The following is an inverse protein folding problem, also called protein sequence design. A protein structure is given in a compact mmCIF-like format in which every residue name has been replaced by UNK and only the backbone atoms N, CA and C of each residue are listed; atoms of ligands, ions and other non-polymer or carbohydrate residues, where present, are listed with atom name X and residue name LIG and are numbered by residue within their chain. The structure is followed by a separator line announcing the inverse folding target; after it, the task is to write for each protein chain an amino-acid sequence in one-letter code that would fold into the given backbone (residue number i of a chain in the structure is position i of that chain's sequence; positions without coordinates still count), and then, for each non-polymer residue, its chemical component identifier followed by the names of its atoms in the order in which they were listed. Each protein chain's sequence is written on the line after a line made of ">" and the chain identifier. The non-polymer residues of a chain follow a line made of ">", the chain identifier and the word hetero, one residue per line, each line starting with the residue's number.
data_IF_828514824090
#
_entry.id   IF_828514824090
#
_cell.length_a   1.000
_cell.length_b   1.000
_cell.length_c   1.000
_cell.angle_alpha   90.00
_cell.angle_beta   90.00
_cell.angle_gamma   90.00
#
_symmetry.space_group_name_H-M   'P 1'
#
loop_
_entity.id
_entity.type
_entity.pdbx_description
1 polymer ?
#
# COMPACT_ATOMS: atom_id res chain seq x y z
N UNK A 1 11.71 -55.25 -3.14
CA UNK A 1 10.91 -54.23 -2.96
C UNK A 1 11.03 -53.66 -2.11
N UNK A 2 12.29 -53.32 -1.15
CA UNK A 2 12.66 -52.65 -0.15
C UNK A 2 13.94 -51.54 -0.65
N UNK A 3 14.28 -52.51 -1.83
CA UNK A 3 15.31 -51.27 -2.92
C UNK A 3 14.66 -50.52 -3.61
N UNK A 4 13.45 -50.95 -4.54
CA UNK A 4 12.91 -49.97 -5.00
C UNK A 4 12.31 -48.44 -4.09
N UNK A 5 11.97 -49.18 -2.81
CA UNK A 5 11.18 -47.98 -2.19
C UNK A 5 12.30 -47.03 -1.80
N UNK A 6 13.57 -47.25 -1.70
CA UNK A 6 14.95 -46.91 -1.34
C UNK A 6 15.10 -45.89 -2.50
N UNK A 7 15.17 -46.42 -3.42
CA UNK A 7 15.54 -45.56 -4.90
C UNK A 7 14.68 -44.48 -5.18
N UNK A 8 13.48 -45.02 -5.11
CA UNK A 8 11.72 -44.06 -5.02
C UNK A 8 12.36 -42.83 -4.35
N UNK A 9 12.37 -43.28 -2.70
CA UNK A 9 12.70 -42.01 -1.90
C UNK A 9 13.91 -41.37 -2.15
N UNK A 10 15.09 -41.94 -2.31
CA UNK A 10 16.19 -41.10 -2.88
C UNK A 10 16.04 -40.26 -4.08
N UNK A 11 15.01 -40.68 -4.94
CA UNK A 11 14.87 -39.51 -6.43
C UNK A 11 13.79 -38.75 -5.92
N UNK A 12 12.65 -39.28 -4.93
CA UNK A 12 11.79 -37.97 -4.75
C UNK A 12 12.27 -36.98 -3.24
N UNK A 13 13.42 -37.30 -2.45
CA UNK A 13 14.14 -36.53 -1.72
C UNK A 13 15.00 -35.50 -2.47
N UNK A 14 15.83 -35.91 -3.35
CA UNK A 14 16.52 -35.42 -4.04
C UNK A 14 15.11 -34.19 -5.07
N UNK A 15 14.56 -34.36 -5.47
CA UNK A 15 13.70 -33.95 -5.86
C UNK A 15 13.55 -33.98 -7.55
N UNK A 16 14.00 -35.35 -8.37
CA UNK A 16 14.44 -35.52 -9.17
C UNK A 16 13.03 -36.52 -9.66
N UNK A 17 12.27 -36.93 -8.90
CA UNK A 17 10.87 -37.91 -9.41
C UNK A 17 10.28 -37.81 -8.42
N UNK A 18 8.76 -37.08 -8.87
CA UNK A 18 7.84 -37.12 -7.94
C UNK A 18 6.65 -38.33 -8.38
N UNK A 19 6.64 -39.54 -7.31
CA UNK A 19 5.84 -40.32 -7.43
C UNK A 19 4.08 -40.36 -7.62
N UNK A 20 3.61 -40.45 -8.26
CA UNK A 20 2.41 -40.04 -8.96
C UNK A 20 1.27 -41.35 -7.93
N UNK A 21 0.10 -40.94 -7.47
CA UNK A 21 -0.54 -41.86 -7.09
C UNK A 21 -1.97 -41.77 -7.00
N UNK A 22 -2.81 -42.52 -7.67
CA UNK A 22 -4.38 -42.44 -7.70
C UNK A 22 -5.11 -42.51 -6.77
N UNK A 23 -6.61 -42.37 -6.63
CA UNK A 23 -7.61 -41.90 -5.70
C UNK A 23 -8.61 -41.09 -6.04
N UNK A 24 -9.67 -41.08 -5.20
CA UNK A 24 -10.38 -40.23 -4.36
C UNK A 24 -11.08 -40.30 -3.27
N UNK A 25 -10.56 -39.05 -2.64
CA UNK A 25 -10.88 -38.21 -1.36
C UNK A 25 -11.82 -38.61 -1.04
N UNK A 26 -13.30 -37.75 -2.04
CA UNK A 26 -14.61 -38.08 -2.29
C UNK A 26 -15.41 -38.86 -1.29
N UNK A 27 -14.66 -40.55 -1.95
CA UNK A 27 -14.86 -41.81 -2.31
C UNK A 27 -14.44 -42.64 -1.20
N UNK A 28 -13.20 -41.62 -0.31
CA UNK A 28 -12.74 -42.45 0.79
C UNK A 28 -11.95 -43.77 0.11
N UNK A 29 -11.30 -43.64 -0.94
CA UNK A 29 -11.22 -44.45 -2.08
C UNK A 29 -9.05 -44.18 -2.09
N UNK A 30 -7.89 -44.88 -1.55
CA UNK A 30 -6.83 -44.47 -1.99
C UNK A 30 -6.11 -43.66 -1.39
N UNK A 31 -6.73 -42.88 0.29
CA UNK A 31 -6.43 -41.97 0.73
C UNK A 31 -5.31 -42.71 1.82
N UNK A 32 -5.70 -43.90 2.09
CA UNK A 32 -5.10 -44.54 3.21
C UNK A 32 -3.50 -44.63 2.33
N UNK A 33 -3.21 -45.38 1.18
CA UNK A 33 -2.37 -45.52 0.09
C UNK A 33 -1.20 -44.22 -0.18
N UNK A 34 -2.36 -43.15 -0.31
CA UNK A 34 -1.17 -41.46 0.18
C UNK A 34 -1.24 -41.54 1.32
N UNK A 35 -1.00 -42.05 2.42
CA UNK A 35 -0.60 -41.88 3.46
C UNK A 35 0.89 -42.76 3.68
N UNK A 36 0.45 -43.85 3.54
CA UNK A 36 1.77 -44.85 3.32
C UNK A 36 2.85 -44.42 2.75
N UNK A 37 2.06 -43.63 0.95
CA UNK A 37 3.11 -43.11 0.56
C UNK A 37 4.31 -42.37 0.74
N UNK A 38 3.30 -40.91 1.68
CA UNK A 38 4.50 -40.02 2.83
C UNK A 38 5.08 -40.62 3.46
N UNK A 39 5.08 -41.47 4.35
CA UNK A 39 5.99 -42.21 5.46
C UNK A 39 7.22 -42.92 4.62
N UNK A 40 6.71 -43.36 3.69
CA UNK A 40 7.76 -44.00 3.03
C UNK A 40 8.46 -42.99 2.13
N UNK A 41 8.38 -42.24 1.42
CA UNK A 41 9.29 -41.43 0.61
C UNK A 41 8.99 -40.25 0.25
N UNK A 42 8.62 -39.18 1.28
CA UNK A 42 8.77 -37.85 1.44
C UNK A 42 10.11 -37.96 2.83
N UNK A 43 10.68 -36.51 2.96
CA UNK A 43 11.85 -36.60 3.92
C UNK A 43 11.00 -36.44 5.25
N UNK A 44 12.34 -36.93 6.22
CA UNK A 44 12.28 -36.49 7.35
C UNK A 44 12.85 -35.13 7.70
N UNK A 45 12.77 -34.51 8.65
CA UNK A 45 13.40 -33.14 9.35
C UNK A 45 14.93 -33.24 8.81
N UNK A 46 15.21 -34.48 9.14
CA UNK A 46 17.15 -34.88 9.23
C UNK A 46 17.68 -35.39 7.19
N UNK A 47 16.62 -35.75 6.74
CA UNK A 47 16.74 -35.97 5.19
C UNK A 47 17.21 -34.63 4.31
N UNK A 48 16.53 -33.50 5.05
CA UNK A 48 16.83 -32.04 4.10
C UNK A 48 18.14 -31.79 4.34
N UNK A 49 18.56 -30.80 3.51
CA UNK A 49 19.98 -30.06 3.79
C UNK A 49 19.78 -29.35 4.94
N UNK A 50 20.97 -28.64 5.29
CA UNK A 50 21.04 -27.78 6.36
C UNK A 50 20.56 -26.27 5.75
N UNK A 51 19.93 -25.79 6.63
CA UNK A 51 19.33 -24.62 6.46
C UNK A 51 20.39 -23.14 6.00
N UNK A 52 19.92 -22.41 5.64
CA UNK A 52 21.25 -21.46 5.56
C UNK A 52 20.52 -20.30 5.77
N UNK A 53 21.08 -19.40 6.24
CA UNK A 53 21.02 -17.84 7.17
C UNK A 53 22.37 -17.30 6.87
N UNK A 54 22.16 -15.89 7.75
CA UNK A 54 22.81 -15.22 7.63
C UNK A 54 23.04 -14.70 8.83
N UNK A 55 23.92 -13.29 9.18
CA UNK A 55 24.52 -12.61 10.53
C UNK A 55 23.61 -11.17 10.63
N UNK A 56 22.62 -11.37 11.44
CA UNK A 56 22.13 -9.81 11.55
C UNK A 56 23.23 -8.67 11.28
N UNK A 57 24.25 -8.43 11.47
CA UNK A 57 24.59 -7.51 11.19
C UNK A 57 25.54 -7.34 9.74
N UNK A 58 25.47 -8.85 9.11
CA UNK A 58 26.58 -8.70 7.95
C UNK A 58 25.85 -10.32 6.81
N UNK A 59 25.04 -9.25 5.82
CA UNK A 59 24.48 -10.12 5.15
C UNK A 59 25.05 -11.32 4.26
N UNK A 60 26.45 -11.05 4.00
CA UNK A 60 27.50 -12.14 2.85
C UNK A 60 28.00 -13.34 4.29
N UNK A 61 28.07 -13.08 5.36
CA UNK A 61 28.33 -14.32 6.47
C UNK A 61 27.24 -15.29 6.52
N UNK A 62 27.40 -16.32 5.97
CA UNK A 62 26.96 -17.27 5.61
C UNK A 62 26.71 -18.33 6.84
N UNK A 63 25.58 -18.79 7.64
CA UNK A 63 25.50 -19.40 8.94
C UNK A 63 24.82 -20.50 8.80
N UNK A 64 25.12 -21.63 8.36
CA UNK A 64 24.05 -23.07 8.55
C UNK A 64 24.20 -23.78 9.79
N UNK A 65 22.74 -24.10 9.86
CA UNK A 65 21.71 -24.72 11.07
C UNK A 65 21.24 -26.16 10.50
N UNK A 66 21.89 -27.27 10.91
CA UNK A 66 21.99 -28.15 11.17
C UNK A 66 20.61 -28.99 12.07
N UNK A 67 19.96 -29.76 11.49
CA UNK A 67 18.81 -30.08 11.79
C UNK A 67 19.16 -31.63 13.64
N UNK A 68 19.35 -30.58 14.37
CA UNK A 68 20.32 -31.33 15.38
C UNK A 68 19.59 -30.02 16.63
N UNK A 69 19.24 -31.39 17.69
CA UNK A 69 18.76 -31.02 19.24
C UNK A 69 19.57 -30.03 19.97
N UNK A 70 20.72 -30.53 19.87
CA UNK A 70 22.24 -29.80 20.58
C UNK A 70 22.84 -28.04 20.00
N UNK A 71 22.63 -28.27 18.77
CA UNK A 71 23.05 -27.28 17.76
C UNK A 71 21.91 -26.01 18.41
N UNK A 72 22.30 -24.62 17.97
CA UNK A 72 21.91 -23.49 18.95
C UNK A 72 20.78 -23.38 18.37
N UNK A 73 19.64 -22.92 19.19
CA UNK A 73 17.66 -22.53 18.87
C UNK A 73 18.16 -21.96 17.60
N UNK A 74 17.75 -21.52 16.29
CA UNK A 74 16.98 -21.27 15.46
C UNK A 74 15.44 -21.78 15.31
N UNK A 75 14.55 -20.62 14.83
CA UNK A 75 12.95 -20.74 14.44
C UNK A 75 12.78 -20.13 13.30
N UNK A 76 11.92 -20.53 12.27
CA UNK A 76 10.94 -19.28 11.84
C UNK A 76 9.59 -19.43 11.99
N UNK A 77 9.18 -18.36 12.67
CA UNK A 77 7.79 -18.23 12.75
C UNK A 77 6.65 -17.80 11.18
N UNK A 78 6.34 -18.68 10.41
CA UNK A 78 5.56 -18.58 9.44
C UNK A 78 4.08 -17.99 9.32
N UNK A 79 3.64 -18.30 10.54
CA UNK A 79 1.67 -17.66 11.14
C UNK A 79 1.34 -17.47 12.31
N UNK A 80 1.39 -15.45 11.93
CA UNK A 80 0.41 -15.37 13.12
C UNK A 80 -1.02 -15.64 12.84
N UNK A 81 -1.72 -15.98 13.83
CA UNK A 81 -3.28 -16.15 13.82
C UNK A 81 -3.57 -15.70 15.28
N UNK A 82 -4.79 -14.34 15.43
CA UNK A 82 -5.13 -14.21 16.79
C UNK A 82 -6.34 -15.00 17.56
N UNK A 83 -6.14 -15.82 18.35
CA UNK A 83 -6.90 -17.10 19.37
C UNK A 83 -8.06 -15.86 19.96
N UNK A 84 -9.21 -15.96 20.17
CA UNK A 84 -10.13 -15.24 21.00
C UNK A 84 -9.82 -15.18 22.51
N UNK A 85 -9.80 -16.60 22.37
CA UNK A 85 -9.10 -17.04 23.91
C UNK A 85 -7.51 -16.81 24.61
N UNK A 86 -7.23 -17.22 23.66
CA UNK A 86 -5.88 -17.49 24.41
C UNK A 86 -4.48 -16.29 23.35
N UNK A 87 -5.36 -15.26 22.84
CA UNK A 87 -4.71 -14.18 22.19
C UNK A 87 -3.68 -14.53 21.04
N UNK A 88 -2.21 -13.65 20.76
CA UNK A 88 -1.76 -14.01 19.59
C UNK A 88 -0.74 -15.19 19.69
N UNK A 89 -1.15 -16.31 18.79
CA UNK A 89 -0.37 -17.44 18.49
C UNK A 89 0.20 -17.14 17.47
N UNK A 90 1.43 -17.78 17.67
CA UNK A 90 2.84 -17.60 16.56
C UNK A 90 3.22 -18.99 16.30
N UNK A 91 2.86 -19.50 15.04
CA UNK A 91 3.19 -20.65 14.81
C UNK A 91 4.58 -20.52 14.02
N UNK A 92 5.37 -21.06 14.45
CA UNK A 92 6.90 -21.36 14.24
C UNK A 92 7.64 -22.83 14.24
N UNK A 93 8.19 -22.92 13.00
CA UNK A 93 9.05 -24.23 12.80
C UNK A 93 10.80 -23.94 13.32
N UNK A 94 10.94 -24.76 14.54
CA UNK A 94 12.17 -25.18 14.45
C UNK A 94 12.99 -25.93 13.61
N UNK A 95 14.34 -25.13 13.46
CA UNK A 95 14.75 -25.72 12.56
C UNK A 95 16.26 -26.81 13.30
N UNK A 96 17.16 -25.60 13.92
CA UNK A 96 17.55 -26.33 14.80
C UNK A 96 17.60 -25.76 16.16
N UNK A 97 18.41 -26.99 17.38
CA UNK A 97 18.30 -26.58 18.67
C UNK A 97 17.13 -26.83 19.01
N UNK A 98 16.82 -26.72 20.77
CA UNK A 98 15.62 -27.01 21.67
C UNK A 98 15.21 -25.50 21.98
N UNK A 99 13.77 -25.52 22.28
CA UNK A 99 13.09 -24.58 23.04
C UNK A 99 12.01 -24.74 24.02
N UNK A 100 12.61 -24.19 25.09
CA UNK A 100 11.59 -24.69 26.75
C UNK A 100 10.47 -23.05 26.55
N UNK A 101 9.48 -23.94 27.23
CA UNK A 101 8.76 -22.86 27.91
C UNK A 101 8.90 -21.92 29.28
N UNK A 102 8.85 -20.27 28.65
CA UNK A 102 9.49 -19.47 30.19
C UNK A 102 10.98 -18.84 29.33
N UNK A 103 11.76 -19.42 28.74
CA UNK A 103 13.30 -18.93 28.34
C UNK A 103 12.87 -17.83 27.31
N UNK A 104 13.74 -17.14 27.31
CA UNK A 104 14.41 -15.64 26.31
C UNK A 104 15.02 -16.19 25.27
N UNK A 105 13.94 -15.93 24.26
CA UNK A 105 14.78 -15.90 22.74
C UNK A 105 15.07 -14.53 22.00
N UNK A 106 16.05 -14.01 21.17
CA UNK A 106 16.06 -13.14 20.50
C UNK A 106 15.22 -13.65 18.86
N UNK A 107 14.77 -12.26 18.82
CA UNK A 107 13.90 -11.87 17.48
C UNK A 107 14.86 -11.11 15.99
N UNK A 108 15.91 -12.32 15.97
CA UNK A 108 16.75 -11.48 15.12
C UNK A 108 16.76 -10.53 14.24
N UNK A 109 15.34 -10.50 13.38
CA UNK A 109 14.91 -9.89 12.18
C UNK A 109 15.02 -8.50 12.80
N UNK A 110 14.67 -8.29 14.00
CA UNK A 110 14.10 -6.54 14.74
C UNK A 110 14.57 -6.79 15.82
N UNK A 111 15.70 -7.43 16.03
CA UNK A 111 16.48 -7.19 17.45
C UNK A 111 16.05 -7.14 18.59
N UNK A 112 15.16 -8.06 18.72
CA UNK A 112 14.63 -7.86 20.23
C UNK A 112 14.29 -8.65 21.21
N UNK A 113 14.50 -9.22 22.16
CA UNK A 113 14.39 -10.19 23.45
C UNK A 113 13.11 -10.56 23.28
N UNK A 114 12.59 -11.60 22.94
CA UNK A 114 11.14 -12.16 23.33
C UNK A 114 11.07 -12.85 24.07
N UNK A 115 10.20 -13.54 25.35
CA UNK A 115 9.87 -14.14 26.23
C UNK A 115 8.97 -15.23 25.62
N UNK A 116 9.44 -16.60 25.58
CA UNK A 116 8.42 -17.46 25.43
C UNK A 116 7.41 -17.99 26.25
N UNK A 117 6.32 -17.49 26.43
CA UNK A 117 5.13 -18.11 27.37
C UNK A 117 4.77 -19.16 27.28
N UNK A 118 3.80 -19.51 26.99
CA UNK A 118 3.83 -21.19 26.86
C UNK A 118 3.61 -21.37 25.13
N UNK A 119 3.87 -22.97 25.15
CA UNK A 119 4.17 -23.64 23.74
C UNK A 119 2.73 -24.84 23.53
N UNK A 120 2.41 -24.64 22.80
CA UNK A 120 0.78 -24.92 22.44
C UNK A 120 0.87 -25.78 20.91
N UNK A 121 0.94 -27.19 20.83
CA UNK A 121 0.97 -27.98 19.76
C UNK A 121 -0.61 -28.20 19.42
N UNK A 122 -0.57 -27.85 18.25
CA UNK A 122 -2.43 -27.79 17.80
C UNK A 122 -2.29 -29.50 17.09
N UNK A 123 -3.38 -30.08 17.25
CA UNK A 123 -3.92 -31.72 17.28
C UNK A 123 -5.54 -31.42 16.36
N UNK A 124 -5.73 -32.45 15.68
CA UNK A 124 -7.01 -32.26 15.35
C UNK A 124 -8.40 -31.89 16.06
N UNK A 125 -8.03 -32.59 17.38
CA UNK A 125 -9.42 -32.22 17.86
C UNK A 125 -9.29 -31.48 19.50
N UNK A 126 -7.97 -31.23 19.93
CA UNK A 126 -7.59 -30.93 20.84
C UNK A 126 -5.61 -30.13 20.82
N UNK A 127 -5.89 -29.07 21.55
CA UNK A 127 -4.87 -28.37 22.23
C UNK A 127 -4.05 -28.88 23.33
N UNK A 128 -2.62 -29.13 23.27
CA UNK A 128 -1.60 -30.19 23.92
C UNK A 128 -0.48 -28.90 24.66
N UNK A 129 -0.51 -28.56 25.71
CA UNK A 129 0.64 -27.50 25.99
C UNK A 129 2.36 -28.32 26.08
N UNK A 130 3.12 -28.31 25.79
CA UNK A 130 4.43 -28.82 25.91
C UNK A 130 5.10 -27.83 26.52
N UNK A 131 6.32 -28.44 27.16
CA UNK A 131 7.58 -27.83 28.00
C UNK A 131 8.53 -28.02 26.98
N UNK A 132 8.91 -28.45 26.54
CA UNK A 132 10.13 -28.57 25.04
C UNK A 132 9.61 -29.04 23.92
N UNK A 133 10.33 -28.52 23.12
CA UNK A 133 9.92 -28.42 21.60
C UNK A 133 12.05 -28.64 20.59
N UNK A 134 11.38 -29.81 19.65
CA UNK A 134 12.69 -30.06 19.49
C UNK A 134 12.94 -30.00 17.87
N UNK A 135 14.40 -29.95 17.20
CA UNK A 135 14.34 -29.57 15.91
C UNK A 135 13.84 -30.47 14.95
N UNK A 136 12.94 -30.17 14.23
CA UNK A 136 12.27 -30.35 13.48
C UNK A 136 10.64 -30.02 13.60
N UNK A 137 9.96 -30.10 14.77
CA UNK A 137 8.67 -29.86 14.93
C UNK A 137 7.89 -28.62 14.79
N UNK A 138 7.13 -28.12 14.77
CA UNK A 138 5.91 -27.32 14.77
C UNK A 138 5.25 -27.19 15.68
N UNK A 139 4.88 -25.74 16.26
CA UNK A 139 4.24 -25.95 17.43
C UNK A 139 3.82 -23.98 17.26
N UNK A 140 2.66 -24.21 18.09
CA UNK A 140 2.32 -22.34 18.77
C UNK A 140 3.16 -21.70 19.93
N UNK A 141 3.59 -20.41 20.07
CA UNK A 141 3.93 -19.69 21.03
C UNK A 141 2.73 -18.76 21.22
N UNK A 142 2.99 -18.61 22.87
CA UNK A 142 1.99 -17.48 23.33
C UNK A 142 2.80 -16.46 24.12
N UNK A 143 2.70 -15.42 24.08
CA UNK A 143 3.34 -13.75 24.40
C UNK A 143 4.42 -13.33 24.12
N UNK A 144 4.65 -13.52 22.44
CA UNK A 144 5.64 -13.29 21.49
C UNK A 144 4.73 -11.55 21.35
N UNK A 145 5.05 -10.52 21.79
CA UNK A 145 4.46 -9.10 21.03
C UNK A 145 4.98 -8.86 19.68
N UNK A 146 6.13 -8.46 19.63
CA UNK A 146 6.71 -8.16 18.50
C UNK A 146 7.64 -9.05 17.15
N UNK A 147 6.75 -10.05 17.43
CA UNK A 147 7.12 -11.12 15.95
C UNK A 147 5.93 -11.54 15.33
N UNK A 148 6.68 -11.43 13.98
CA UNK A 148 5.40 -11.60 12.91
C UNK A 148 5.24 -12.58 11.52
N UNK A 149 5.07 -12.67 11.02
CA UNK A 149 5.08 -13.81 10.11
C UNK A 149 6.35 -13.43 9.04
N UNK A 150 7.54 -14.16 8.68
CA UNK A 150 8.54 -14.56 8.04
C UNK A 150 9.79 -13.92 9.07
N UNK A 151 9.30 -13.70 10.56
CA UNK A 151 10.25 -13.42 11.39
C UNK A 151 11.05 -14.71 11.87
N UNK A 152 12.66 -14.36 12.02
CA UNK A 152 13.23 -15.26 12.66
C UNK A 152 13.76 -15.58 14.55
N UNK A 153 13.73 -16.39 15.11
CA UNK A 153 13.62 -16.70 16.29
C UNK A 153 14.76 -17.49 16.71
N UNK A 154 15.51 -17.00 17.35
CA UNK A 154 17.23 -17.43 17.78
C UNK A 154 17.54 -17.88 19.49
N UNK A 155 18.81 -18.12 19.44
CA UNK A 155 19.82 -18.04 20.51
C UNK A 155 20.09 -16.84 20.45
N UNK A 156 20.74 -16.30 21.72
CA UNK A 156 20.99 -14.88 22.00
C UNK A 156 22.46 -14.74 21.56
N UNK A 157 23.23 -16.17 21.84
CA UNK A 157 24.56 -16.18 22.03
C UNK A 157 25.10 -16.76 20.78
N UNK A 158 24.20 -17.01 19.83
CA UNK A 158 24.40 -17.30 18.28
C UNK A 158 23.27 -16.51 17.62
N UNK A 159 22.87 -15.33 17.06
CA UNK A 159 22.17 -14.76 16.10
C UNK A 159 22.27 -15.07 14.73
N UNK A 160 21.28 -15.73 13.97
CA UNK A 160 21.19 -15.93 12.87
C UNK A 160 19.61 -15.55 12.15
N UNK A 161 19.70 -15.10 11.23
CA UNK A 161 18.83 -14.74 10.18
C UNK A 161 18.37 -15.41 9.14
N UNK A 162 17.23 -16.11 9.34
CA UNK A 162 16.77 -17.39 8.42
C UNK A 162 16.08 -16.97 6.99
N UNK A 163 16.43 -17.30 5.87
CA UNK A 163 16.06 -16.42 4.99
C UNK A 163 14.56 -16.24 4.71
N UNK A 164 14.04 -14.83 4.83
CA UNK A 164 12.61 -14.68 5.08
C UNK A 164 12.45 -15.00 3.95
N UNK A 165 10.77 -15.46 3.91
CA UNK A 165 9.84 -15.50 3.05
C UNK A 165 9.54 -14.04 1.94
N UNK A 166 10.29 -13.62 0.64
CA UNK A 166 9.78 -12.85 -0.12
C UNK A 166 8.58 -12.98 -0.60
N UNK A 167 7.64 -11.28 -0.03
CA UNK A 167 6.12 -11.18 -0.22
C UNK A 167 6.34 -10.37 -1.62
N UNK A 168 5.32 -11.01 -2.40
CA UNK A 168 4.95 -10.56 -3.79
C UNK A 168 4.20 -8.78 -2.99
N UNK A 169 5.02 -7.75 -3.88
CA UNK A 169 3.85 -6.83 -4.13
C UNK A 169 2.51 -6.13 -4.22
N UNK A 170 1.73 -5.91 -3.98
CA UNK A 170 0.31 -6.04 -4.04
C UNK A 170 0.28 -5.65 -5.25
N UNK A 171 -1.21 -6.17 -5.83
CA UNK A 171 -1.95 -5.99 -7.39
C UNK A 171 -2.79 -5.07 -7.52
N UNK A 172 -3.58 -5.28 -6.55
CA UNK A 172 -4.60 -4.61 -6.35
C UNK A 172 -5.11 -3.59 -5.08
N UNK A 173 -5.78 -2.02 -5.33
CA UNK A 173 -6.17 -1.83 -4.45
C UNK A 173 -7.38 -1.48 -4.02
N UNK A 174 -8.32 -1.18 -2.71
CA UNK A 174 -9.57 -0.55 -2.03
C UNK A 174 -9.62 0.69 -1.32
N UNK A 175 -10.42 1.49 -1.86
CA UNK A 175 -10.59 2.20 -0.37
C UNK A 175 -11.65 2.15 0.18
N UNK A 176 -11.22 1.84 1.71
CA UNK A 176 -12.51 1.57 2.61
C UNK A 176 -12.73 2.97 3.48
N UNK A 177 -14.16 3.36 3.31
CA UNK A 177 -14.30 5.05 4.42
C UNK A 177 -15.39 4.62 5.49
N UNK A 178 -15.30 4.99 6.37
CA UNK A 178 -16.28 4.69 8.42
C UNK A 178 -16.91 6.28 8.35
N UNK A 179 -18.09 5.65 8.55
CA UNK A 179 -19.29 6.78 9.40
C UNK A 179 -19.23 7.74 9.92
N UNK A 180 -18.55 6.76 11.18
CA UNK A 180 -18.32 7.44 12.58
C UNK A 180 -16.91 7.27 13.25
N UNK A 181 -16.24 7.97 13.91
CA UNK A 181 -15.07 8.35 14.38
C UNK A 181 -14.48 6.86 15.47
N UNK A 182 -16.09 6.24 15.81
CA UNK A 182 -15.70 5.06 16.93
C UNK A 182 -15.74 4.02 15.69
N UNK A 183 -15.54 3.69 14.69
CA UNK A 183 -15.38 3.24 13.64
C UNK A 183 -13.85 3.22 12.94
N UNK A 184 -13.47 4.18 13.18
CA UNK A 184 -12.46 4.90 12.35
C UNK A 184 -11.76 3.99 13.29
N UNK A 185 -11.21 3.81 14.74
CA UNK A 185 -10.45 3.67 15.78
C UNK A 185 -10.50 1.64 15.49
N UNK A 186 -11.72 1.38 15.43
CA UNK A 186 -11.77 -0.04 15.41
C UNK A 186 -11.12 -0.63 14.30
N UNK A 187 -11.50 0.50 12.85
CA UNK A 187 -11.12 0.19 11.75
C UNK A 187 -9.39 0.16 11.83
N UNK A 188 -8.70 1.09 12.19
CA UNK A 188 -7.23 1.38 12.19
C UNK A 188 -6.59 -0.02 13.18
N UNK A 189 -7.51 -0.52 14.18
CA UNK A 189 -7.21 -1.82 15.48
C UNK A 189 -7.42 -3.27 14.45
N UNK A 190 -8.25 -3.12 13.59
CA UNK A 190 -8.40 -4.64 12.73
C UNK A 190 -7.47 -4.91 11.81
N UNK A 191 -7.15 -3.48 11.16
CA UNK A 191 -6.24 -3.25 9.90
C UNK A 191 -4.90 -3.59 10.48
N UNK A 192 -4.01 -3.13 11.71
CA UNK A 192 -3.47 -3.79 12.16
C UNK A 192 -2.84 -4.94 12.23
N UNK A 193 -3.97 -5.28 13.13
CA UNK A 193 -4.04 -7.20 13.32
C UNK A 193 -3.81 -8.27 12.23
N UNK A 194 -4.97 -7.09 10.69
CA UNK A 194 -4.74 -8.52 9.79
C UNK A 194 -3.36 -8.15 8.86
N UNK A 195 -3.08 -6.94 9.02
CA UNK A 195 -1.28 -6.81 8.27
C UNK A 195 -0.66 -7.64 9.41
N UNK A 196 -0.66 -8.02 10.53
CA UNK A 196 0.36 -8.61 11.33
C UNK A 196 -0.04 -10.18 10.87
N UNK A 197 -1.06 -10.39 10.63
CA UNK A 197 -1.29 -11.83 10.37
C UNK A 197 -1.00 -12.40 8.74
N UNK A 198 -1.10 -11.01 7.47
CA UNK A 198 -1.00 -11.32 6.27
C UNK A 198 0.26 -10.28 5.85
N UNK A 199 1.19 -10.16 5.37
CA UNK A 199 2.62 -9.10 5.16
C UNK A 199 2.40 -9.21 3.47
N UNK A 200 1.62 -9.55 3.25
CA UNK A 200 1.15 -9.55 1.87
C UNK A 200 -0.12 -8.16 1.82
N UNK A 201 -0.53 -8.13 2.61
CA UNK A 201 -1.32 -7.46 3.23
C UNK A 201 -0.95 -5.82 3.11
N UNK A 202 -1.34 -4.70 2.46
CA UNK A 202 -0.24 -3.06 2.71
C UNK A 202 -1.66 -2.32 3.07
N UNK A 203 -1.62 -1.53 4.06
CA UNK A 203 -2.44 -0.15 4.36
C UNK A 203 -2.01 1.02 4.29
N UNK A 204 -2.53 2.28 3.42
CA UNK A 204 -2.10 3.42 3.46
C UNK A 204 -3.28 4.22 3.95
N UNK A 205 -2.74 5.54 4.59
CA UNK A 205 -3.95 6.03 4.91
C UNK A 205 -3.47 7.34 4.23
N UNK A 206 -4.56 7.84 2.93
CA UNK A 206 -4.45 8.66 1.67
C UNK A 206 -5.09 9.79 2.70
N UNK A 207 -3.67 11.10 2.80
CA UNK A 207 -4.04 12.18 3.58
C UNK A 207 -4.48 13.22 2.54
N UNK A 208 -5.05 12.72 1.58
CA UNK A 208 -5.81 14.15 0.64
C UNK A 208 -6.85 13.57 0.92
N UNK A 209 -7.81 12.48 0.77
CA UNK A 209 -8.93 11.70 1.10
C UNK A 209 -9.54 11.42 1.88
N UNK A 210 -8.73 11.60 3.09
CA UNK A 210 -8.66 10.98 4.45
C UNK A 210 -9.60 9.57 4.05
N UNK A 211 -9.17 8.69 2.86
CA UNK A 211 -9.91 7.17 2.86
C UNK A 211 -8.54 6.39 3.44
N UNK A 212 -8.86 5.34 3.64
CA UNK A 212 -7.84 4.20 3.85
C UNK A 212 -7.68 2.83 2.57
N UNK A 213 -6.55 3.46 1.81
CA UNK A 213 -6.48 2.30 1.10
C UNK A 213 -6.07 1.09 1.59
N UNK A 214 -6.55 -0.14 1.19
CA UNK A 214 -5.90 -1.61 1.04
C UNK A 214 -5.58 -1.80 -0.15
N UNK A 215 -4.27 -2.70 -0.22
CA UNK A 215 -3.54 -2.91 -1.20
C UNK A 215 -3.31 -4.55 -1.08
N UNK A 216 -3.69 -5.07 -1.74
CA UNK A 216 -3.63 -6.80 -1.86
C UNK A 216 -3.32 -7.50 -2.90
N UNK A 217 -3.31 -8.69 -3.32
CA UNK A 217 -3.09 -9.84 -3.99
C UNK A 217 -4.56 -10.00 -5.12
N UNK A 218 -4.87 -9.55 -4.37
CA UNK A 218 -6.15 -9.36 -5.96
C UNK A 218 -7.92 -9.45 -5.27
N UNK A 219 -8.85 -9.31 -6.38
CA UNK A 219 -10.22 -8.97 -5.35
C UNK A 219 -10.73 -9.67 -4.63
N UNK A 220 -10.81 -11.16 -4.42
CA UNK A 220 -11.04 -12.18 -3.33
C UNK A 220 -10.37 -11.68 -2.27
N UNK A 221 -9.01 -11.61 -2.25
CA UNK A 221 -8.45 -11.29 -1.22
C UNK A 221 -8.55 -10.35 -0.63
N UNK A 222 -9.36 -8.81 -1.31
CA UNK A 222 -9.25 -7.81 -0.78
C UNK A 222 -11.06 -7.91 -0.02
N UNK A 223 -11.76 -8.44 -1.00
CA UNK A 223 -13.40 -9.30 -0.11
C UNK A 223 -12.98 -9.82 0.90
N UNK A 224 -12.15 -10.85 0.97
CA UNK A 224 -12.19 -11.46 2.24
C UNK A 224 -11.93 -10.48 3.47
N UNK A 225 -10.53 -9.35 2.86
CA UNK A 225 -9.98 -8.52 4.47
C UNK A 225 -11.31 -7.54 4.39
N UNK A 226 -12.21 -7.27 4.09
CA UNK A 226 -13.17 -6.25 4.32
C UNK A 226 -14.34 -6.95 4.85
N UNK A 227 -14.66 -8.14 4.44
CA UNK A 227 -15.19 -9.30 5.36
C UNK A 227 -14.90 -9.90 6.92
N UNK A 228 -13.99 -10.15 6.77
CA UNK A 228 -13.06 -10.20 7.95
C UNK A 228 -13.01 -8.68 9.02
N UNK A 229 -12.89 -7.65 8.52
CA UNK A 229 -12.98 -6.09 9.07
C UNK A 229 -14.79 -6.37 9.65
N UNK A 230 -15.55 -6.47 8.91
CA UNK A 230 -17.10 -6.81 8.99
C UNK A 230 -17.29 -7.56 10.30
N UNK A 231 -16.86 -8.97 10.42
CA UNK A 231 -17.67 -9.75 11.12
C UNK A 231 -16.62 -9.87 12.21
N UNK A 232 -15.06 -10.13 12.45
CA UNK A 232 -14.65 -10.12 13.26
C UNK A 232 -14.52 -8.61 14.39
N UNK A 233 -14.25 -7.45 13.68
CA UNK A 233 -14.21 -6.29 14.16
C UNK A 233 -15.09 -5.55 13.82
N UNK A 234 -16.45 -5.78 13.46
CA UNK A 234 -17.79 -4.78 13.96
C UNK A 234 -17.41 -3.60 13.34
N UNK A 235 -16.41 -3.74 11.85
CA UNK A 235 -16.70 -2.03 11.47
C UNK A 235 -17.61 -1.85 10.25
N UNK A 236 -18.38 -1.00 10.52
CA UNK A 236 -19.63 -0.42 9.33
C UNK A 236 -18.75 0.46 8.41
N UNK A 237 -18.01 -0.27 7.09
CA UNK A 237 -17.22 0.80 6.87
C UNK A 237 -17.84 0.76 5.11
N UNK A 238 -17.85 1.42 4.16
CA UNK A 238 -18.26 1.92 2.92
C UNK A 238 -16.76 1.45 1.99
N UNK A 239 -16.93 0.57 1.01
CA UNK A 239 -16.22 0.04 0.43
C UNK A 239 -16.75 0.64 -1.09
N UNK A 240 -15.00 1.89 -1.60
CA UNK A 240 -15.05 2.20 -2.46
C UNK A 240 -14.37 1.90 -3.41
N UNK A 241 -14.75 2.34 -4.63
CA UNK A 241 -12.94 1.73 -5.70
C UNK A 241 -12.20 3.61 -5.11
N UNK A 242 -11.17 3.09 -5.58
CA UNK A 242 -9.59 4.26 -5.32
C UNK A 242 -10.42 5.11 -6.01
N UNK A 243 -10.09 6.38 -5.10
CA UNK A 243 -10.41 7.60 -5.54
C UNK A 243 -8.89 8.26 -6.02
N UNK A 244 -9.33 8.62 -7.41
CA UNK A 244 -8.17 9.37 -7.97
C UNK A 244 -7.80 10.87 -7.48
N UNK A 245 -6.60 11.21 -6.81
CA UNK A 245 -6.48 12.60 -6.94
C UNK A 245 -5.92 13.05 -7.90
N UNK A 246 -7.18 14.27 -8.44
CA UNK A 246 -7.08 14.79 -9.34
C UNK A 246 -6.36 16.27 -9.10
N UNK A 247 -6.23 17.10 -9.87
CA UNK A 247 -5.76 18.32 -9.46
C UNK A 247 -5.92 19.37 -10.84
N UNK A 248 -6.14 20.51 -10.24
CA UNK A 248 -6.76 22.19 -11.12
C UNK A 248 -5.76 22.75 -11.47
N UNK A 249 -5.49 23.15 -12.69
CA UNK A 249 -4.01 24.08 -12.88
C UNK A 249 -5.03 25.35 -13.99
N UNK A 250 -4.47 26.00 -14.74
CA UNK A 250 -4.76 27.25 -15.31
C UNK A 250 -3.93 27.23 -16.76
N UNK A 251 -4.66 27.80 -17.59
CA UNK A 251 -3.68 27.31 -18.93
C UNK A 251 -3.69 28.62 -19.90
N UNK A 252 -4.20 29.97 -18.96
CA UNK A 252 -4.22 31.51 -19.44
C UNK A 252 -3.77 32.21 -18.35
N UNK A 253 -3.13 33.14 -18.83
CA UNK A 253 -2.85 34.13 -17.26
C UNK A 253 -3.86 35.22 -17.25
N UNK A 254 -4.16 35.23 -16.07
CA UNK A 254 -5.29 36.24 -15.99
C UNK A 254 -5.20 37.53 -14.92
N UNK A 255 -5.45 38.49 -14.86
CA UNK A 255 -5.44 39.89 -14.29
C UNK A 255 -6.70 39.59 -13.24
N UNK A 256 -6.66 39.73 -11.91
CA UNK A 256 -8.23 40.30 -11.11
C UNK A 256 -7.44 41.19 -10.09
N UNK A 257 -8.49 42.74 -10.14
CA UNK A 257 -8.61 43.17 -8.90
C UNK A 257 -9.35 43.35 -8.20
N UNK A 258 -9.38 42.74 -6.69
CA UNK A 258 -10.71 42.75 -6.12
C UNK A 258 -10.89 43.66 -4.69
N UNK A 259 -11.62 44.61 -4.48
CA UNK A 259 -11.58 45.35 -3.24
C UNK A 259 -12.96 44.94 -2.67
N UNK A 260 -12.87 44.66 -1.26
CA UNK A 260 -13.62 44.08 -0.16
C UNK A 260 -13.40 45.09 0.80
N UNK A 261 -14.76 45.50 0.77
CA UNK A 261 -15.15 46.35 1.61
C UNK A 261 -16.68 46.06 2.32
N UNK A 262 -16.37 45.64 4.11
CA UNK A 262 -17.42 45.54 4.61
C UNK A 262 -18.14 46.16 6.01
N UNK A 263 -18.92 46.77 6.04
CA UNK A 263 -19.23 47.42 7.26
C UNK A 263 -20.64 47.22 7.46
N UNK A 264 -20.74 46.33 8.26
CA UNK A 264 -21.79 45.41 9.09
C UNK A 264 -21.88 46.01 10.51
N UNK A 265 -22.56 46.70 11.55
CA UNK A 265 -22.40 47.25 12.33
C UNK A 265 -21.42 47.02 13.43
N UNK A 266 -20.06 46.62 13.25
CA UNK A 266 -18.91 46.56 13.91
C UNK A 266 -17.60 47.16 13.31
N UNK A 267 -16.30 46.74 13.38
CA UNK A 267 -14.95 46.95 12.84
C UNK A 267 -15.13 47.07 11.59
N UNK A 268 -14.83 47.89 10.82
CA UNK A 268 -15.20 47.86 9.30
C UNK A 268 -14.05 46.76 8.68
N UNK A 269 -14.09 46.24 7.66
CA UNK A 269 -12.94 45.32 6.87
C UNK A 269 -12.82 46.35 5.27
N UNK A 270 -11.69 46.28 5.19
CA UNK A 270 -10.62 47.03 4.17
C UNK A 270 -10.01 46.17 3.75
N UNK A 271 -9.88 45.86 2.71
CA UNK A 271 -8.74 44.84 1.68
C UNK A 271 -8.68 45.58 0.00
N UNK A 272 -7.57 45.67 -0.90
CA UNK A 272 -7.89 45.88 -1.55
C UNK A 272 -6.70 45.12 -2.29
N UNK A 273 -6.62 44.07 -3.19
CA UNK A 273 -5.59 43.42 -3.58
C UNK A 273 -5.78 43.40 -5.42
N UNK A 274 -4.21 43.41 -6.04
CA UNK A 274 -4.51 42.73 -7.31
C UNK A 274 -3.94 42.03 -7.79
N UNK A 275 -3.91 41.13 -8.34
CA UNK A 275 -3.12 40.17 -8.43
C UNK A 275 -3.16 39.46 -10.11
N UNK A 276 -2.16 39.15 -10.70
CA UNK A 276 -2.16 38.48 -11.71
C UNK A 276 -1.72 37.11 -11.68
N UNK A 277 -2.18 36.05 -12.46
CA UNK A 277 -1.91 34.39 -12.02
C UNK A 277 -1.11 34.20 -13.66
N UNK A 278 -0.17 33.24 -13.13
CA UNK A 278 0.29 32.70 -14.76
C UNK A 278 0.57 30.86 -14.17
N UNK A 279 -0.11 30.18 -15.58
CA UNK A 279 0.39 28.71 -15.57
C UNK A 279 1.94 28.72 -15.12
N UNK A 280 2.47 27.95 -14.06
CA UNK A 280 3.80 27.59 -13.71
C UNK A 280 3.98 25.91 -14.67
N UNK A 281 4.97 25.86 -15.09
CA UNK A 281 5.59 24.67 -15.60
C UNK A 281 5.12 23.33 -14.91
N UNK A 282 4.83 22.30 -15.73
CA UNK A 282 4.10 20.92 -15.18
C UNK A 282 5.62 20.75 -13.57
N UNK A 283 5.27 20.02 -12.29
CA UNK A 283 5.58 20.22 -11.40
C UNK A 283 6.81 21.19 -10.46
N UNK A 284 6.51 22.54 -10.86
CA UNK A 284 7.16 23.82 -10.61
C UNK A 284 6.81 23.93 -8.97
N UNK A 285 5.14 23.48 -9.15
CA UNK A 285 4.86 23.73 -7.60
C UNK A 285 3.75 25.51 -7.81
N UNK A 286 3.86 25.48 -6.59
CA UNK A 286 3.37 26.83 -6.71
C UNK A 286 4.71 28.30 -5.88
N UNK A 287 4.28 29.15 -7.05
CA UNK A 287 5.35 30.81 -6.72
C UNK A 287 4.58 31.97 -6.32
N UNK A 288 4.73 32.36 -4.97
CA UNK A 288 4.43 33.71 -5.40
C UNK A 288 5.42 34.81 -4.63
N UNK A 289 4.98 35.52 -6.05
CA UNK A 289 6.17 36.69 -6.07
C UNK A 289 5.38 38.46 -5.92
N UNK A 290 6.12 38.78 -5.09
CA UNK A 290 5.61 40.15 -4.88
C UNK A 290 6.79 41.50 -5.18
N UNK A 291 5.29 42.67 -6.21
CA UNK A 291 5.40 42.98 -7.48
C UNK A 291 5.72 44.38 -6.55
N UNK A 292 5.25 44.58 -5.45
CA UNK A 292 4.78 45.87 -5.00
C UNK A 292 5.41 46.93 -4.92
N UNK A 293 5.07 48.13 -5.69
CA UNK A 293 6.13 49.11 -5.86
C UNK A 293 5.54 50.28 -4.78
N UNK A 294 5.80 50.47 -4.03
CA UNK A 294 5.70 52.11 -3.36
C UNK A 294 5.12 51.61 -1.88
N UNK A 295 5.32 50.81 -1.39
CA UNK A 295 4.27 50.66 -0.33
C UNK A 295 3.15 50.27 -0.14
N UNK A 296 2.15 50.28 -1.63
CA UNK A 296 0.58 50.39 -1.46
C UNK A 296 0.19 49.41 -0.55
N UNK A 297 0.54 48.19 0.06
CA UNK A 297 0.22 47.58 1.03
C UNK A 297 1.63 47.22 2.04
N UNK A 298 1.25 47.52 3.37
CA UNK A 298 2.18 47.03 4.59
C UNK A 298 2.43 45.73 4.23
N UNK A 299 4.17 45.47 4.63
CA UNK A 299 4.29 44.10 4.22
C UNK A 299 4.31 43.27 5.38
N UNK A 300 3.56 43.45 6.65
CA UNK A 300 2.75 43.07 7.78
C UNK A 300 1.97 42.24 6.85
N UNK A 301 1.21 42.72 5.83
CA UNK A 301 -0.55 42.07 5.30
C UNK A 301 0.19 41.08 4.02
N UNK A 302 0.81 41.03 3.43
CA UNK A 302 1.30 40.08 2.75
C UNK A 302 1.34 39.04 2.59
N UNK A 303 2.36 38.33 4.19
CA UNK A 303 1.87 37.33 4.09
C UNK A 303 0.47 36.54 4.59
N UNK A 304 -0.48 37.57 4.79
CA UNK A 304 -1.85 37.12 5.48
C UNK A 304 -2.30 37.01 4.15
N UNK A 305 -2.22 37.66 2.52
CA UNK A 305 -2.92 37.52 1.28
C UNK A 305 -2.05 36.43 0.47
N UNK A 306 -0.86 36.17 0.96
CA UNK A 306 0.05 34.16 0.66
C UNK A 306 -0.96 33.35 1.26
N UNK A 307 -1.15 33.58 2.41
CA UNK A 307 -2.12 32.64 2.89
C UNK A 307 -3.61 32.51 3.03
N UNK A 308 -3.96 33.65 2.11
CA UNK A 308 -5.62 33.66 1.63
C UNK A 308 -5.39 32.92 0.30
N UNK A 309 -4.36 33.07 -0.66
CA UNK A 309 -4.15 32.07 -1.70
C UNK A 309 -4.27 30.84 -1.37
N UNK A 310 -3.05 30.56 -0.76
CA UNK A 310 -2.93 28.83 -0.35
C UNK A 310 -4.00 28.29 0.01
N UNK A 311 -4.73 28.82 0.96
CA UNK A 311 -6.53 28.48 1.43
C UNK A 311 -7.08 28.30 0.53
N UNK A 312 -6.80 28.76 -0.27
CA UNK A 312 -8.14 29.10 -1.40
C UNK A 312 -7.77 27.45 -2.68
N UNK A 313 -6.49 27.41 -3.19
CA UNK A 313 -5.59 26.97 -3.80
C UNK A 313 -6.23 24.87 -3.11
N UNK A 314 -5.93 24.63 -1.73
CA UNK A 314 -5.88 23.84 -1.01
C UNK A 314 -7.57 23.41 -1.41
N UNK A 315 -8.50 24.17 -1.31
CA UNK A 315 -10.03 23.50 -1.19
C UNK A 315 -10.42 23.58 -2.74
N UNK A 316 -9.42 23.61 -4.03
CA UNK A 316 -9.86 23.41 -5.20
C UNK A 316 -10.80 24.94 -5.80
N UNK A 317 -11.03 25.45 -6.82
CA UNK A 317 -11.85 26.45 -7.14
C UNK A 317 -12.70 25.99 -8.42
N UNK A 318 -12.85 25.24 -9.48
CA UNK A 318 -13.24 24.36 -10.35
C UNK A 318 -14.45 23.24 -10.26
N UNK A 319 -13.62 22.37 -9.68
CA UNK A 319 -13.92 20.56 -9.20
C UNK A 319 -14.22 20.70 -7.85
N UNK A 320 -13.08 21.64 -7.39
CA UNK A 320 -12.70 20.92 -5.97
C UNK A 320 -11.64 20.36 -5.07
N UNK A 321 -10.79 20.21 -6.39
CA UNK A 321 -9.57 19.75 -6.14
C UNK A 321 -8.30 20.38 -5.98
N UNK A 322 -7.17 20.34 -5.43
CA UNK A 322 -5.93 21.26 -4.90
C UNK A 322 -5.46 21.54 -6.59
N UNK A 323 -5.37 22.96 -6.24
CA UNK A 323 -4.46 23.74 -7.69
C UNK A 323 -3.09 23.44 -7.18
N UNK A 324 -2.40 23.38 -8.53
CA UNK A 324 -1.37 23.10 -8.75
C UNK A 324 -0.55 23.71 -9.84
N UNK A 325 0.86 24.05 -10.23
CA UNK A 325 1.09 24.50 -11.21
C UNK A 325 0.79 26.27 -11.44
N UNK A 326 0.55 26.87 -10.56
CA UNK A 326 0.44 28.48 -10.47
C UNK A 326 1.54 29.26 -10.20
N UNK A 327 1.74 30.27 -10.42
CA UNK A 327 2.40 31.21 -10.07
C UNK A 327 1.67 32.80 -9.98
N UNK A 328 1.79 33.52 -8.87
CA UNK A 328 0.60 34.30 -8.57
C UNK A 328 1.87 36.06 -8.26
N UNK A 329 1.68 36.21 -8.91
CA UNK A 329 2.04 38.04 -8.92
C UNK A 329 1.17 38.89 -7.86
N UNK A 330 2.41 39.51 -6.93
CA UNK A 330 1.06 40.49 -6.42
C UNK A 330 1.88 41.79 -6.90
N UNK A 331 0.62 42.46 -8.00
CA UNK A 331 1.26 43.79 -8.69
C UNK A 331 0.83 45.14 -7.88
N UNK A 332 -0.41 45.26 -7.37
CA UNK A 332 -0.78 46.62 -6.77
C UNK A 332 -1.81 45.64 -5.29
N UNK A 333 -2.51 47.17 -5.12
CA UNK A 333 -3.48 46.88 -3.52
C UNK A 333 -3.62 48.37 -2.72
N UNK A 334 -4.40 48.29 -1.98
CA UNK A 334 -4.15 49.56 -1.75
C UNK A 334 -5.18 49.15 0.41
N UNK A 335 -5.09 49.76 1.03
CA UNK A 335 -4.72 49.76 2.58
C UNK A 335 -5.76 50.94 3.33
N UNK A 336 -6.50 50.92 4.36
CA UNK A 336 -7.16 51.71 5.02
C UNK A 336 -6.33 51.70 6.40
N UNK A 337 -5.73 52.86 7.19
CA UNK A 337 -4.94 52.78 8.39
C UNK A 337 -6.01 52.20 9.23
N UNK A 338 -7.14 52.33 9.50
CA UNK A 338 -8.16 51.99 10.97
C UNK A 338 -8.78 50.50 10.33
N UNK A 339 -9.67 50.64 9.17
CA UNK A 339 -9.82 49.20 8.85
C UNK A 339 -9.59 47.86 8.36
N UNK A 340 -8.27 48.16 7.87
CA UNK A 340 -7.44 47.13 7.50
C UNK A 340 -7.23 46.06 8.15
N UNK A 341 -7.51 45.13 8.12
CA UNK A 341 -6.96 43.77 9.13
C UNK A 341 -6.09 42.17 7.98
N UNK A 342 -5.09 41.62 8.86
CA UNK A 342 -4.96 40.48 8.38
C UNK A 342 -6.11 39.85 7.57
N UNK A 343 -6.92 39.63 8.90
CA UNK A 343 -8.59 38.61 8.10
C UNK A 343 -8.46 39.25 6.62
N UNK A 344 -8.94 40.78 6.74
CA UNK A 344 -9.74 40.97 5.57
C UNK A 344 -8.42 41.14 4.38
N UNK A 345 -7.68 41.04 4.38
CA UNK A 345 -6.57 40.85 3.24
C UNK A 345 -6.62 39.32 3.30
N UNK A 346 -6.75 38.49 3.78
CA UNK A 346 -6.65 36.96 3.62
C UNK A 346 -7.90 36.57 3.05
N UNK A 347 -9.33 37.11 3.29
CA UNK A 347 -9.96 37.20 2.51
C UNK A 347 -10.24 38.10 0.89
N UNK A 348 -10.01 39.33 0.70
CA UNK A 348 -9.68 39.55 -0.28
C UNK A 348 -8.93 38.63 -1.24
N UNK A 349 -8.06 38.46 -0.65
CA UNK A 349 -7.09 37.69 -1.49
C UNK A 349 -7.82 36.04 -2.23
N UNK A 350 -8.22 35.49 -1.11
CA UNK A 350 -9.18 33.93 -1.44
C UNK A 350 -10.10 34.60 -2.58
N UNK A 351 -10.83 35.54 -2.61
CA UNK A 351 -12.15 35.87 -3.49
C UNK A 351 -11.20 36.39 -5.27
N UNK A 352 -10.54 37.24 -4.93
CA UNK A 352 -9.34 37.71 -6.16
C UNK A 352 -8.79 36.48 -6.57
N UNK A 353 -8.16 35.78 -5.82
CA UNK A 353 -8.05 33.95 -6.81
C UNK A 353 -8.80 33.50 -6.87
N UNK A 354 -9.78 33.42 -6.76
CA UNK A 354 -11.16 32.83 -7.60
C UNK A 354 -11.30 33.41 -8.44
N UNK A 355 -11.25 34.46 -8.82
CA UNK A 355 -12.23 35.33 -9.73
C UNK A 355 -11.27 35.60 -10.40
N UNK A 356 -9.58 35.28 -10.28
CA UNK A 356 -8.87 35.76 -11.54
C UNK A 356 -8.73 33.97 -11.99
N UNK A 357 -8.49 32.60 -11.07
CA UNK A 357 -8.78 31.24 -11.48
C UNK A 357 -9.26 31.01 -12.54
N UNK A 358 -11.05 31.64 -12.44
CA UNK A 358 -12.08 31.14 -13.11
C UNK A 358 -11.98 32.27 -14.44
N UNK A 359 -10.97 32.99 -14.75
CA UNK A 359 -10.56 33.80 -15.79
C UNK A 359 -9.71 33.11 -16.91
N UNK A 360 -8.80 32.83 -16.11
CA UNK A 360 -7.48 31.75 -16.58
C UNK A 360 -8.10 30.30 -17.23
N UNK A 361 -8.73 30.36 -17.44
CA UNK A 361 -9.88 29.18 -17.93
C UNK A 361 -9.05 27.55 -17.51
N UNK A 362 -9.95 26.73 -16.42
CA UNK A 362 -9.27 26.35 -15.32
C UNK A 362 -9.42 24.61 -16.18
N UNK A 363 -8.42 24.33 -15.79
CA UNK A 363 -8.61 22.62 -16.61
C UNK A 363 -8.15 21.90 -15.03
N UNK A 364 -8.65 20.36 -15.84
CA UNK A 364 -8.30 19.04 -14.75
C UNK A 364 -7.44 18.66 -15.08
N UNK A 365 -6.03 18.05 -13.95
CA UNK A 365 -5.23 16.91 -14.10
C UNK A 365 -5.65 15.82 -13.77
N UNK A 366 -5.03 14.97 -14.58
CA UNK A 366 -4.83 13.40 -13.79
C UNK A 366 -3.59 12.97 -13.52
N UNK A 367 -3.26 11.92 -12.98
CA UNK A 367 -2.00 11.56 -12.69
C UNK A 367 -2.07 10.45 -13.42
N UNK A 368 -0.81 10.37 -14.21
CA UNK A 368 -0.04 9.87 -15.64
C UNK A 368 0.74 8.12 -14.53
N UNK A 369 0.30 7.37 -15.14
CA UNK A 369 1.43 6.19 -14.16
C UNK A 369 2.28 5.29 -15.48
N UNK A 370 3.70 5.75 -15.06
CA UNK A 370 4.39 4.61 -15.74
C UNK A 370 4.36 3.24 -15.48
N UNK A 371 3.82 2.75 -16.59
CA UNK A 371 3.71 0.81 -16.58
C UNK A 371 4.71 0.45 -17.24
N UNK A 372 4.71 -0.73 -16.22
CA UNK A 372 5.66 -1.96 -16.79
C UNK A 372 5.82 -3.37 -16.91
N UNK A 373 5.12 -3.97 -18.48
CA UNK A 373 4.17 -5.25 -18.46
C UNK A 373 5.44 -6.28 -18.62
N UNK A 374 5.60 -7.24 -18.20
CA UNK A 374 6.52 -8.44 -18.53
C UNK A 374 5.36 -9.62 -19.26
N UNK A 375 5.40 -9.61 -20.44
CA UNK A 375 4.29 -10.97 -20.89
C UNK A 375 5.05 -12.05 -21.62
N UNK A 376 4.60 -12.81 -22.14
CA UNK A 376 4.91 -14.13 -23.26
C UNK A 376 4.97 -13.75 -24.27
N UNK A 377 5.73 -13.39 -25.43
CA UNK A 377 5.89 -12.74 -26.97
C UNK A 377 4.24 -13.34 -27.66
N UNK A 378 3.74 -14.37 -27.10
CA UNK A 378 2.79 -14.48 -27.95
C UNK A 378 1.42 -13.65 -27.59
N UNK A 379 1.60 -13.11 -26.85
CA UNK A 379 0.12 -12.28 -25.85
C UNK A 379 0.54 -10.37 -25.81
N UNK A 380 1.85 -10.36 -26.46
CA UNK A 380 2.21 -8.69 -26.46
C UNK A 380 0.77 -7.91 -27.24
N UNK A 381 0.47 -8.17 -28.11
CA UNK A 381 -0.07 -7.50 -29.24
C UNK A 381 -1.57 -7.65 -28.44
N UNK A 382 -2.22 -8.31 -27.55
CA UNK A 382 -3.26 -8.45 -26.54
C UNK A 382 -3.08 -7.51 -25.57
N UNK A 383 -2.23 -7.30 -24.70
CA UNK A 383 -1.33 -6.82 -23.78
C UNK A 383 -1.46 -4.83 -24.30
N UNK A 384 -1.21 -4.58 -25.87
CA UNK A 384 -0.80 -3.63 -26.03
C UNK A 384 -2.19 -2.98 -26.24
N UNK A 385 -2.94 -3.93 -27.21
CA UNK A 385 -4.70 -3.00 -27.36
C UNK A 385 -5.32 -3.17 -26.20
N UNK A 386 -4.86 -3.51 -24.82
CA UNK A 386 -5.77 -3.22 -23.61
C UNK A 386 -5.21 -2.35 -23.12
N UNK A 387 -3.69 -1.95 -23.00
CA UNK A 387 -3.12 -0.63 -22.48
C UNK A 387 -4.21 0.62 -23.79
N UNK A 388 -3.82 0.51 -25.05
CA UNK A 388 -4.43 1.32 -25.94
C UNK A 388 -5.81 2.05 -25.68
N UNK A 389 -6.69 0.74 -25.46
CA UNK A 389 -7.84 0.76 -25.30
C UNK A 389 -8.19 1.76 -23.56
N UNK A 390 -7.23 1.77 -22.91
CA UNK A 390 -7.58 2.57 -21.87
C UNK A 390 -6.40 3.75 -21.48
N UNK A 391 -6.02 4.44 -23.11
CA UNK A 391 -5.74 6.07 -23.22
C UNK A 391 -4.32 5.77 -22.75
N UNK A 392 -3.86 4.49 -23.11
CA UNK A 392 -2.04 4.99 -22.58
C UNK A 392 -1.58 4.64 -24.20
N UNK A 393 -0.25 5.09 -23.63
CA UNK A 393 0.31 5.51 -24.69
C UNK A 393 1.94 4.55 -24.33
N UNK A 394 2.37 3.43 -25.75
CA UNK A 394 3.51 2.21 -25.74
C UNK A 394 4.50 3.79 -25.32
N UNK A 395 5.63 3.39 -24.33
CA UNK A 395 6.79 4.20 -24.70
C UNK A 395 7.64 3.77 -25.47
N UNK A 396 8.31 1.92 -25.20
CA UNK A 396 8.92 1.22 -25.99
C UNK A 396 8.87 -0.38 -25.43
N UNK A 397 9.18 -1.46 -26.16
CA UNK A 397 9.40 -2.70 -26.11
C UNK A 397 10.71 -2.99 -26.00
N UNK A 398 10.76 -3.72 -25.28
CA UNK A 398 12.00 -4.27 -25.15
C UNK A 398 11.99 -5.91 -24.82
N UNK A 399 13.02 -6.98 -25.29
CA UNK A 399 12.78 -7.99 -25.35
C UNK A 399 14.24 -9.05 -23.68
N UNK A 400 13.30 -9.42 -23.06
CA UNK A 400 14.07 -10.36 -22.00
C UNK A 400 13.93 -11.23 -21.77
N UNK A 401 14.35 -12.62 -21.82
CA UNK A 401 15.28 -13.75 -21.69
C UNK A 401 13.65 -13.93 -22.06
N UNK A 402 12.98 -14.29 -23.68
CA UNK A 402 12.17 -15.30 -23.63
C UNK A 402 10.81 -14.59 -23.59
N UNK A 403 10.69 -13.24 -22.55
CA UNK A 403 9.59 -12.60 -22.19
C UNK A 403 9.92 -10.71 -22.54
N UNK A 404 8.55 -10.61 -23.25
CA UNK A 404 8.46 -9.04 -23.74
C UNK A 404 8.21 -8.10 -22.53
N UNK A 405 8.75 -7.26 -22.72
CA UNK A 405 8.70 -6.12 -21.52
C UNK A 405 8.16 -4.81 -21.74
N UNK A 406 6.97 -4.26 -21.97
CA UNK A 406 6.37 -3.25 -22.41
C UNK A 406 6.22 -1.74 -21.30
N UNK A 407 6.56 -1.18 -21.89
CA UNK A 407 6.82 0.57 -21.07
C UNK A 407 5.82 1.35 -21.56
N UNK A 408 5.27 1.60 -20.84
CA UNK A 408 3.55 2.54 -21.35
C UNK A 408 3.15 3.68 -20.17
N UNK A 409 2.60 4.86 -20.91
CA UNK A 409 2.53 5.46 -19.51
C UNK A 409 0.56 5.78 -20.01
N UNK A 410 -0.20 5.55 -18.93
CA UNK A 410 -1.43 5.10 -19.06
C UNK A 410 -2.41 6.22 -17.53
N UNK A 411 -3.28 6.81 -17.31
CA UNK A 411 -4.06 7.23 -16.50
C UNK A 411 -4.57 6.68 -15.64
N UNK A 412 -3.67 6.59 -14.15
CA UNK A 412 -4.80 5.78 -12.64
C UNK A 412 -6.28 5.54 -13.04
N UNK A 413 -6.89 6.48 -13.28
CA UNK A 413 -8.03 6.28 -13.53
C UNK A 413 -8.63 5.10 -14.82
N UNK A 414 -7.91 4.63 -15.51
CA UNK A 414 -8.44 3.60 -16.49
C UNK A 414 -7.85 2.44 -16.23
N UNK A 415 -6.64 2.79 -15.10
CA UNK A 415 -6.06 1.04 -14.35
C UNK A 415 -6.60 0.48 -13.42
N UNK A 416 -8.06 0.64 -13.11
CA UNK A 416 -8.97 0.11 -12.10
C UNK A 416 -9.01 -1.07 -12.62
N UNK A 417 -8.88 -2.38 -11.81
CA UNK A 417 -8.86 -3.55 -12.34
C UNK A 417 -8.02 -4.17 -13.60
N UNK A 418 -7.31 -3.58 -13.91
CA UNK A 418 -6.00 -3.69 -14.74
C UNK A 418 -5.09 -5.03 -14.44
N UNK A 419 -4.79 -5.50 -13.16
CA UNK A 419 -4.55 -6.88 -12.74
C UNK A 419 -5.37 -8.05 -13.14
N UNK A 420 -6.37 -7.98 -12.88
CA UNK A 420 -7.78 -8.65 -13.29
C UNK A 420 -7.82 -8.95 -15.36
N UNK A 421 -7.84 -8.19 -15.76
CA UNK A 421 -7.82 -7.83 -17.18
C UNK A 421 -6.67 -8.54 -17.94
N UNK A 422 -5.40 -8.21 -17.61
CA UNK A 422 -4.21 -8.39 -17.71
C UNK A 422 -4.18 -10.03 -17.67
N UNK A 423 -4.36 -10.24 -16.46
CA UNK A 423 -4.41 -11.89 -16.10
C UNK A 423 -5.15 -13.08 -16.66
N UNK A 424 -6.62 -12.06 -17.20
CA UNK A 424 -7.36 -12.91 -18.14
C UNK A 424 -6.92 -13.03 -19.58
N UNK A 425 -6.00 -11.92 -19.92
CA UNK A 425 -5.39 -12.39 -21.53
C UNK A 425 -4.69 -12.61 -21.50
N UNK A 426 -3.44 -13.19 -20.16
CA UNK A 426 -2.42 -13.57 -20.21
C UNK A 426 -2.65 -15.23 -19.73
N UNK A 427 -3.78 -15.58 -19.81
CA UNK A 427 -3.89 -16.57 -18.76
C UNK A 427 -3.08 -16.66 -17.39
N UNK A 428 -2.78 -15.93 -16.69
CA UNK A 428 -2.03 -15.38 -15.88
C UNK A 428 -0.54 -15.88 -16.08
N UNK A 429 0.06 -15.62 -17.05
CA UNK A 429 1.21 -15.30 -17.31
C UNK A 429 1.99 -14.29 -17.10
N UNK A 430 1.23 -13.14 -17.52
CA UNK A 430 1.93 -11.93 -17.43
C UNK A 430 2.13 -11.20 -15.75
N UNK A 431 3.23 -10.47 -15.32
CA UNK A 431 3.24 -9.30 -14.36
C UNK A 431 3.50 -8.09 -14.85
N UNK A 432 3.11 -6.86 -14.28
CA UNK A 432 3.05 -5.48 -14.52
C UNK A 432 3.30 -4.93 -13.10
N UNK A 433 4.34 -3.85 -12.90
CA UNK A 433 4.65 -2.41 -12.22
C UNK A 433 3.91 -1.36 -12.41
N UNK A 434 3.77 -0.45 -11.51
CA UNK A 434 3.27 0.98 -11.80
C UNK A 434 3.45 1.89 -11.23
N UNK A 435 4.39 3.17 -11.33
CA UNK A 435 4.48 4.42 -10.66
C UNK A 435 4.34 5.27 -11.16
N UNK A 436 3.99 5.92 -10.09
CA UNK A 436 3.27 7.68 -10.55
C UNK A 436 4.44 8.09 -11.66
N UNK A 437 4.26 9.21 -12.64
CA UNK A 437 5.02 9.79 -13.61
C UNK A 437 4.75 11.19 -13.48
N UNK A 438 3.54 11.39 -13.85
CA UNK A 438 3.34 13.02 -13.89
C UNK A 438 1.88 13.02 -13.32
N UNK A 439 1.32 14.50 -13.67
CA UNK A 439 -0.21 15.01 -13.66
C UNK A 439 0.00 15.71 -15.51
N UNK A 440 -1.12 14.90 -15.73
CA UNK A 440 -1.14 15.41 -17.33
C UNK A 440 -2.61 15.67 -17.45
N UNK A 441 -3.46 17.10 -18.29
CA UNK A 441 -4.31 17.42 -19.26
C UNK A 441 -5.62 16.43 -18.90
N UNK A 442 -6.70 16.22 -18.11
CA UNK A 442 -8.01 15.39 -18.54
C UNK A 442 -8.77 15.53 -19.58
N UNK A 443 -8.48 14.71 -20.42
CA UNK A 443 -9.50 14.94 -21.68
C UNK A 443 -11.10 15.81 -21.58
N UNK A 444 -11.50 16.44 -22.52
CA UNK A 444 -13.12 17.74 -22.11
C UNK A 444 -13.77 16.73 -21.76
N UNK A 445 -14.38 15.43 -22.38
CA UNK A 445 -15.58 14.80 -21.94
C UNK A 445 -15.52 14.13 -20.51
N UNK A 446 -14.32 13.90 -20.06
CA UNK A 446 -14.43 13.10 -18.55
C UNK A 446 -13.81 14.09 -17.58
N UNK A 447 -13.87 15.24 -18.08
CA UNK A 447 -13.90 16.77 -16.85
C UNK A 447 -15.20 17.49 -16.93
N UNK A 448 -15.76 17.10 -17.57
CA UNK A 448 -17.30 17.53 -17.47
C UNK A 448 -17.96 16.85 -16.78
N UNK A 449 -17.84 14.92 -16.86
CA UNK A 449 -18.58 14.13 -15.80
C UNK A 449 -18.25 14.50 -14.62
N UNK A 450 -16.34 14.88 -14.52
CA UNK A 450 -15.90 14.54 -12.87
C UNK A 450 -16.65 16.18 -12.43
N UNK A 451 -17.08 17.36 -12.92
CA UNK A 451 -17.44 18.19 -12.50
C UNK A 451 -18.57 18.49 -12.22
N UNK A 452 -19.84 17.43 -12.89
CA UNK A 452 -20.81 17.19 -12.33
C UNK A 452 -20.67 16.37 -11.11
N UNK A 453 -20.31 15.30 -10.92
CA UNK A 453 -19.99 14.70 -10.16
C UNK A 453 -20.10 15.58 -8.73
N UNK A 454 -18.44 16.30 -8.83
CA UNK A 454 -18.51 16.74 -7.78
C UNK A 454 -19.04 18.36 -7.41
N UNK A 455 -19.79 18.43 -8.50
CA UNK A 455 -20.89 19.12 -8.08
C UNK A 455 -22.34 18.66 -7.49
N UNK A 456 -22.22 17.67 -7.66
CA UNK A 456 -23.56 16.35 -6.75
C UNK A 456 -23.06 16.69 -5.49
N UNK A 457 -21.67 15.88 -4.92
CA UNK A 457 -21.32 15.55 -4.02
C UNK A 457 -21.15 16.85 -3.16
N UNK A 458 -21.09 18.32 -3.61
CA UNK A 458 -20.62 19.68 -2.70
C UNK A 458 -22.86 19.86 -2.35
N UNK A 459 -23.69 19.49 -2.80
CA UNK A 459 -24.91 19.59 -2.57
C UNK A 459 -25.50 18.58 -1.73
N UNK A 460 -25.21 17.04 -1.63
CA UNK A 460 -25.32 16.14 -0.72
C UNK A 460 -24.49 16.79 1.01
#
# INVERSE_FOLDING_TARGET
>A
KEELTAAIRKGTVGNKIVPALCGSAFKNKGVQKLLDAITHYLPSPADLPEVEGHHPDDVQEKILRSAEDNAPFSALAFKVQADPHMGKLIYFRVYSGTLKAGTYVLNSTKGKKERVGRILQMHANQREMREDIFAGDIAAAVGLDHTVTGDTLCDEDSPVVLEAMEFPVPVMSLSIKTKTRADQDKLAKGLMRLAEEDPTFMVESDKETEETILSGMGELHLEIIVDRLQHEFNVEAVVGKPKVAYRETITNAAEENYKHVKQTGGKGQYAHVEIEIHPAKPGEGFEFNNKIKGGAIPREYIPAVEKGIVGAMQKGIFAGFPVVDVCVDLVDGSYHEVDSSEMAFKIAAREAFKRAFMKGAPILLEPHMSIEVTTPEEQVGDVVGDICSRRGKISGMEAKAGAQIVAADAPLSEMFGYATALRSITSGRATYSMHFERYAEVPYAISEQIVEEAAKDKKA
#
